data_IF_600536856870
#
_entry.id   IF_600536856870
#
_cell.length_a   1.000
_cell.length_b   1.000
_cell.length_c   1.000
_cell.angle_alpha   90.00
_cell.angle_beta   90.00
_cell.angle_gamma   90.00
#
_symmetry.space_group_name_H-M   'P 1'
#
loop_
_entity.id
_entity.type
_entity.pdbx_description
1 polymer ?
#
# COMPACT_ATOMS: atom_id res chain seq x y z
N UNK A 1 17.61 27.80 -77.79
CA UNK A 1 19.38 27.87 -77.03
C UNK A 1 20.02 27.49 -78.35
N UNK A 2 20.92 28.93 -79.23
CA UNK A 2 21.70 28.87 -79.97
C UNK A 2 22.63 27.85 -79.39
N UNK A 3 23.40 26.77 -80.11
CA UNK A 3 24.12 25.91 -79.66
C UNK A 3 25.56 26.66 -80.45
N UNK A 4 26.52 27.63 -79.77
CA UNK A 4 27.32 28.44 -80.29
C UNK A 4 28.63 27.36 -81.04
N UNK A 5 28.28 27.68 -82.31
CA UNK A 5 29.06 27.12 -84.12
C UNK A 5 30.05 27.99 -83.33
N UNK A 6 31.32 26.90 -83.36
CA UNK A 6 32.96 26.78 -83.49
C UNK A 6 33.04 27.71 -84.77
N UNK A 7 34.11 28.68 -84.76
CA UNK A 7 34.61 29.89 -85.82
C UNK A 7 35.41 29.16 -87.04
N UNK A 8 34.86 28.16 -87.19
CA UNK A 8 35.84 27.14 -88.54
C UNK A 8 35.10 26.25 -88.96
N UNK A 9 33.81 26.32 -89.11
CA UNK A 9 32.36 25.35 -89.45
C UNK A 9 31.55 26.61 -89.98
N UNK A 10 32.12 26.28 -91.37
CA UNK A 10 30.81 26.95 -92.81
C UNK A 10 29.67 26.72 -92.74
N UNK A 11 29.17 25.18 -92.31
CA UNK A 11 28.04 24.38 -92.59
C UNK A 11 26.80 25.74 -92.53
N UNK A 12 25.70 25.67 -93.04
CA UNK A 12 24.50 25.81 -93.56
C UNK A 12 23.87 24.92 -91.96
N UNK A 13 23.46 25.93 -90.96
CA UNK A 13 22.61 25.63 -89.45
C UNK A 13 21.17 25.73 -90.54
N UNK A 14 20.36 24.29 -90.06
CA UNK A 14 18.56 24.41 -90.02
C UNK A 14 18.21 24.15 -88.99
N UNK A 15 16.94 24.54 -88.63
CA UNK A 15 16.05 24.18 -87.42
C UNK A 15 16.22 22.83 -87.73
N UNK A 16 16.02 22.38 -85.93
CA UNK A 16 15.67 20.69 -85.89
C UNK A 16 14.54 19.88 -86.25
N UNK A 17 13.70 20.88 -87.38
CA UNK A 17 12.63 20.19 -87.91
C UNK A 17 12.81 19.39 -89.32
N UNK A 18 14.65 20.04 -89.75
CA UNK A 18 14.66 20.17 -91.39
C UNK A 18 15.98 18.40 -90.80
N UNK A 19 15.60 17.45 -91.39
CA UNK A 19 16.57 16.21 -91.57
C UNK A 19 17.57 16.10 -92.05
N UNK A 20 18.26 17.42 -91.87
CA UNK A 20 19.51 17.68 -92.20
C UNK A 20 20.82 17.81 -90.73
N UNK A 21 21.81 16.91 -91.58
CA UNK A 21 23.07 17.09 -90.47
C UNK A 21 22.50 16.08 -89.13
N UNK A 22 23.18 16.95 -87.88
CA UNK A 22 22.66 16.16 -86.37
C UNK A 22 21.16 16.15 -86.07
N UNK A 23 20.09 15.76 -86.74
CA UNK A 23 18.85 16.77 -86.74
C UNK A 23 18.41 15.61 -85.67
N UNK A 24 18.56 14.17 -85.61
CA UNK A 24 18.02 12.98 -84.63
C UNK A 24 18.87 13.03 -83.07
N UNK A 25 19.82 13.45 -83.02
CA UNK A 25 20.40 13.96 -81.82
C UNK A 25 20.42 15.21 -81.28
N UNK A 26 19.41 16.09 -81.72
CA UNK A 26 19.07 17.47 -81.66
C UNK A 26 17.84 17.37 -80.69
N UNK A 27 17.10 16.46 -81.76
CA UNK A 27 15.70 16.13 -80.78
C UNK A 27 16.14 15.55 -79.84
N UNK A 28 16.99 14.49 -79.31
CA UNK A 28 17.27 13.23 -78.15
C UNK A 28 17.74 14.30 -77.03
N UNK A 29 17.86 15.53 -77.16
CA UNK A 29 18.49 16.57 -76.12
C UNK A 29 17.74 15.78 -74.67
N UNK A 30 18.67 15.89 -73.69
CA UNK A 30 17.82 14.59 -72.48
C UNK A 30 17.19 15.98 -72.18
N UNK A 31 15.57 15.89 -72.10
CA UNK A 31 14.88 16.82 -71.24
C UNK A 31 14.84 16.34 -69.66
N UNK A 32 15.79 17.19 -68.52
CA UNK A 32 16.10 16.86 -67.54
C UNK A 32 15.43 17.22 -66.54
N UNK A 33 13.41 16.60 -66.65
CA UNK A 33 12.71 16.56 -66.13
C UNK A 33 13.18 16.52 -64.19
N UNK A 34 12.60 17.11 -63.39
CA UNK A 34 13.10 17.34 -62.28
C UNK A 34 12.92 15.77 -61.35
N UNK A 35 12.99 14.56 -61.59
CA UNK A 35 12.60 13.05 -61.31
C UNK A 35 13.45 13.17 -59.72
N UNK A 36 12.57 12.98 -59.04
CA UNK A 36 12.58 12.84 -57.52
C UNK A 36 12.70 11.45 -57.27
N UNK A 37 13.88 10.75 -57.31
CA UNK A 37 13.82 9.03 -56.72
C UNK A 37 13.98 8.90 -55.27
N UNK A 38 13.05 8.85 -54.69
CA UNK A 38 12.80 8.29 -53.31
C UNK A 38 13.60 7.29 -52.74
N UNK A 39 14.67 7.22 -52.03
CA UNK A 39 15.31 5.83 -51.57
C UNK A 39 14.21 4.79 -51.26
N UNK A 40 14.21 3.73 -51.02
CA UNK A 40 14.17 2.52 -50.36
C UNK A 40 13.34 2.73 -49.23
N UNK A 41 14.50 3.07 -48.22
CA UNK A 41 13.64 4.26 -47.24
C UNK A 41 12.38 4.66 -47.02
N UNK A 42 12.60 5.75 -47.84
CA UNK A 42 11.33 6.69 -48.25
C UNK A 42 10.21 5.81 -48.36
N UNK A 43 10.25 5.06 -49.28
CA UNK A 43 9.24 4.29 -49.77
C UNK A 43 8.76 3.40 -48.88
N UNK A 44 9.35 2.31 -47.83
CA UNK A 44 9.18 1.70 -47.00
C UNK A 44 8.51 2.34 -45.80
N UNK A 45 9.35 3.71 -45.09
CA UNK A 45 9.26 4.61 -44.06
C UNK A 45 8.26 5.87 -44.57
N UNK A 46 7.25 5.51 -44.80
CA UNK A 46 6.25 6.39 -44.90
C UNK A 46 5.64 7.32 -43.47
N UNK A 47 5.84 8.52 -43.42
CA UNK A 47 4.44 9.22 -41.99
C UNK A 47 3.24 9.04 -42.58
N UNK A 48 2.43 7.67 -42.37
CA UNK A 48 1.27 7.17 -42.72
C UNK A 48 0.83 7.96 -41.49
N UNK A 49 0.43 9.33 -41.51
CA UNK A 49 0.25 10.14 -40.56
C UNK A 49 -0.99 9.98 -39.19
N UNK A 50 -2.54 9.29 -39.65
CA UNK A 50 -3.63 8.76 -38.60
C UNK A 50 -3.36 7.11 -38.77
N UNK A 51 -3.00 6.63 -39.04
CA UNK A 51 -2.68 5.14 -38.73
C UNK A 51 -2.15 4.74 -37.38
N UNK A 52 -2.54 5.51 -36.24
CA UNK A 52 -1.93 4.56 -35.48
C UNK A 52 -2.86 3.22 -35.19
N UNK A 53 -2.14 1.84 -34.42
CA UNK A 53 -2.51 1.22 -34.29
C UNK A 53 -3.72 1.09 -33.32
N UNK A 54 -5.09 0.65 -33.76
CA UNK A 54 -5.66 0.72 -32.86
C UNK A 54 -5.42 1.02 -31.15
N UNK A 55 -5.64 1.86 -30.60
CA UNK A 55 -5.06 2.34 -29.40
C UNK A 55 -6.10 1.08 -28.33
N UNK A 56 -7.67 0.78 -28.72
CA UNK A 56 -8.33 -0.38 -27.80
C UNK A 56 -7.67 -1.78 -28.47
N UNK A 57 -7.02 -1.86 -29.26
CA UNK A 57 -6.34 -3.30 -29.36
C UNK A 57 -5.02 -3.29 -29.63
N UNK A 58 -4.38 -2.35 -28.65
CA UNK A 58 -2.97 -2.22 -28.05
C UNK A 58 -3.40 -2.40 -26.87
N UNK A 59 -4.20 -1.70 -26.25
CA UNK A 59 -4.70 -1.79 -24.80
C UNK A 59 -5.09 -3.37 -24.37
N UNK A 60 -6.04 -4.06 -24.92
CA UNK A 60 -6.48 -5.67 -25.22
C UNK A 60 -5.13 -6.59 -25.46
N UNK A 61 -4.41 -6.09 -26.05
CA UNK A 61 -3.49 -7.27 -26.16
C UNK A 61 -2.31 -7.04 -25.17
N UNK A 62 -2.10 -5.99 -24.56
CA UNK A 62 -1.38 -5.61 -23.10
C UNK A 62 -1.77 -6.38 -21.98
N UNK A 63 -3.47 -6.18 -21.53
CA UNK A 63 -4.31 -7.02 -20.96
C UNK A 63 -4.25 -8.46 -21.21
N UNK A 64 -4.47 -9.10 -22.38
CA UNK A 64 -4.06 -10.15 -22.41
C UNK A 64 -2.89 -11.01 -22.17
N UNK A 65 -1.82 -10.44 -22.21
CA UNK A 65 -0.23 -10.30 -21.75
C UNK A 65 -0.16 -10.27 -20.02
N UNK A 66 -0.94 -9.82 -19.67
CA UNK A 66 -0.84 -9.58 -18.23
C UNK A 66 -1.05 -11.14 -17.69
N UNK A 67 -1.53 -12.19 -17.96
CA UNK A 67 -1.42 -13.70 -17.88
C UNK A 67 -3.17 -13.77 -17.17
N UNK A 68 -3.01 -15.27 -16.70
CA UNK A 68 -4.09 -15.54 -16.34
C UNK A 68 -3.97 -15.61 -14.73
N UNK A 69 -4.83 -14.91 -13.92
CA UNK A 69 -4.99 -14.46 -12.26
C UNK A 69 -4.75 -16.03 -11.22
N UNK A 70 -4.07 -15.97 -10.58
CA UNK A 70 -4.34 -16.80 -9.53
C UNK A 70 -5.26 -17.58 -9.22
N UNK A 71 -6.18 -16.74 -9.09
CA UNK A 71 -7.47 -17.70 -8.51
C UNK A 71 -7.91 -18.77 -9.48
N UNK A 72 -7.60 -18.80 -10.62
CA UNK A 72 -7.94 -19.76 -12.09
C UNK A 72 -7.09 -20.33 -11.49
N UNK A 73 -5.65 -20.39 -11.58
CA UNK A 73 -4.84 -21.36 -11.70
C UNK A 73 -4.47 -22.37 -10.16
N UNK A 74 -4.68 -21.31 -9.13
CA UNK A 74 -4.46 -22.35 -7.74
C UNK A 74 -6.14 -22.58 -6.93
N UNK A 75 -6.84 -21.58 -7.38
CA UNK A 75 -8.51 -21.98 -6.93
C UNK A 75 -8.82 -23.69 -7.05
N UNK A 76 -9.05 -24.32 -5.73
CA UNK A 76 -9.57 -25.52 -5.97
C UNK A 76 -11.01 -25.26 -5.58
N UNK A 77 -12.03 -25.75 -6.22
CA UNK A 77 -13.79 -25.58 -5.54
C UNK A 77 -13.67 -24.07 -5.43
N UNK A 78 -13.31 -23.35 -5.89
CA UNK A 78 -13.89 -22.10 -6.44
C UNK A 78 -13.60 -21.23 -4.78
N UNK A 79 -14.49 -20.74 -3.75
CA UNK A 79 -14.77 -19.90 -2.61
C UNK A 79 -14.74 -21.03 -1.33
N UNK A 80 -14.81 -22.35 -1.77
CA UNK A 80 -15.10 -23.54 -0.68
C UNK A 80 -14.43 -23.19 0.46
N UNK A 81 -13.09 -23.27 -0.02
CA UNK A 81 -12.10 -23.25 1.05
C UNK A 81 -11.13 -21.99 1.77
N UNK A 82 -11.98 -20.29 1.11
CA UNK A 82 -11.41 -19.15 1.47
C UNK A 82 -11.83 -18.87 3.25
N UNK A 83 -12.12 -19.63 3.43
CA UNK A 83 -12.66 -19.24 5.29
C UNK A 83 -12.40 -20.02 6.23
N UNK A 84 -11.49 -20.82 6.19
CA UNK A 84 -11.23 -22.15 6.63
C UNK A 84 -9.90 -21.30 8.02
N UNK A 85 -10.36 -20.00 8.46
CA UNK A 85 -9.96 -19.24 9.51
C UNK A 85 -9.92 -19.93 11.01
N UNK A 86 -10.49 -21.08 11.22
CA UNK A 86 -10.55 -22.18 12.44
C UNK A 86 -9.11 -23.02 12.56
N UNK A 87 -8.96 -23.51 13.37
CA UNK A 87 -7.69 -24.35 13.41
C UNK A 87 -8.27 -25.40 14.13
N UNK A 88 -8.16 -26.49 14.49
CA UNK A 88 -8.72 -27.72 15.06
C UNK A 88 -8.65 -27.62 16.50
N UNK A 89 -7.25 -26.79 16.64
CA UNK A 89 -7.32 -25.84 18.14
C UNK A 89 -8.35 -25.53 18.75
N UNK A 90 -8.47 -24.25 17.72
CA UNK A 90 -9.47 -23.14 18.43
C UNK A 90 -10.93 -24.31 18.26
N UNK A 91 -11.01 -24.54 17.23
CA UNK A 91 -12.21 -25.72 17.23
C UNK A 91 -13.13 -26.73 18.90
N UNK A 92 -12.03 -27.49 18.94
CA UNK A 92 -11.76 -27.98 20.40
C UNK A 92 -11.95 -27.54 21.65
N UNK A 93 -11.37 -26.58 21.71
CA UNK A 93 -11.10 -25.77 23.39
C UNK A 93 -12.01 -24.79 23.25
N UNK A 94 -12.85 -24.10 22.31
CA UNK A 94 -13.24 -23.22 22.49
C UNK A 94 -14.82 -23.95 22.27
N UNK A 95 -15.25 -25.03 21.87
CA UNK A 95 -16.42 -25.93 22.11
C UNK A 95 -17.37 -25.83 20.77
N UNK A 96 -16.95 -25.43 19.47
CA UNK A 96 -17.16 -24.73 18.22
C UNK A 96 -17.62 -25.88 18.07
N UNK A 97 -17.11 -27.15 18.12
CA UNK A 97 -17.71 -28.14 17.20
C UNK A 97 -19.09 -28.39 17.07
N UNK A 98 -20.06 -28.65 16.43
CA UNK A 98 -21.39 -28.96 16.67
C UNK A 98 -21.86 -30.12 17.14
N UNK A 99 -23.07 -30.38 18.44
CA UNK A 99 -22.78 -31.51 18.55
C UNK A 99 -23.85 -32.33 17.94
N UNK A 100 -24.51 -32.51 17.08
CA UNK A 100 -25.30 -33.03 16.16
C UNK A 100 -25.27 -32.88 14.43
N UNK A 101 -23.61 -33.73 14.16
CA UNK A 101 -23.08 -33.80 13.23
C UNK A 101 -24.11 -35.87 12.64
N UNK A 102 -25.09 -36.00 11.86
CA UNK A 102 -25.38 -37.15 11.48
C UNK A 102 -24.28 -37.61 10.60
N UNK A 103 -24.25 -39.23 11.32
CA UNK A 103 -23.53 -39.70 10.35
C UNK A 103 -22.99 -39.80 8.63
N UNK A 104 -22.41 -38.14 8.36
CA UNK A 104 -22.38 -37.91 7.10
C UNK A 104 -21.51 -39.01 6.40
N UNK A 105 -20.80 -40.34 7.21
CA UNK A 105 -19.37 -40.81 6.70
C UNK A 105 -20.45 -42.51 5.94
N UNK A 106 -19.99 -42.66 4.78
CA UNK A 106 -20.32 -43.42 3.60
C UNK A 106 -19.47 -44.50 3.95
N UNK A 107 -19.42 -46.03 3.48
CA UNK A 107 -18.14 -46.97 2.95
C UNK A 107 -17.71 -46.70 1.96
N UNK A 108 -16.71 -45.96 1.85
CA UNK A 108 -15.86 -45.71 0.30
C UNK A 108 -15.57 -46.73 -0.27
N UNK A 109 -15.77 -47.63 -0.96
CA UNK A 109 -15.20 -49.26 -1.77
C UNK A 109 -14.07 -48.48 -2.50
N UNK A 110 -13.80 -47.95 -2.98
CA UNK A 110 -12.56 -47.54 -4.07
C UNK A 110 -11.54 -47.12 -2.90
N UNK A 111 -11.72 -46.39 -2.01
CA UNK A 111 -10.58 -46.13 -1.15
C UNK A 111 -10.60 -46.62 0.28
N UNK A 112 -11.58 -47.83 0.47
CA UNK A 112 -11.76 -48.97 1.20
C UNK A 112 -11.53 -47.91 2.69
N UNK A 113 -12.30 -46.46 2.85
CA UNK A 113 -11.78 -45.72 4.15
C UNK A 113 -13.68 -45.14 4.11
N UNK A 114 -13.97 -45.10 5.45
CA UNK A 114 -15.38 -44.33 5.78
C UNK A 114 -14.96 -42.58 5.47
N UNK A 115 -15.68 -42.35 4.48
CA UNK A 115 -15.20 -40.86 3.79
C UNK A 115 -17.13 -40.41 3.87
N UNK A 116 -17.00 -38.75 4.03
CA UNK A 116 -15.76 -37.97 4.64
C UNK A 116 -15.77 -38.33 5.75
N UNK A 117 -14.07 -37.68 5.92
CA UNK A 117 -13.34 -37.71 7.41
C UNK A 117 -14.12 -36.31 8.20
N UNK A 118 -14.03 -35.81 9.70
CA UNK A 118 -13.79 -34.55 10.00
C UNK A 118 -13.08 -33.61 9.55
N UNK A 119 -11.72 -33.90 9.44
CA UNK A 119 -10.61 -33.20 8.43
C UNK A 119 -11.32 -32.57 7.29
N UNK A 120 -11.91 -33.36 6.25
CA UNK A 120 -12.43 -33.31 4.89
C UNK A 120 -13.63 -31.47 4.91
N UNK A 121 -13.88 -31.25 6.04
CA UNK A 121 -15.34 -30.51 6.60
C UNK A 121 -14.88 -29.77 7.63
N UNK A 122 -13.69 -28.55 7.69
CA UNK A 122 -13.50 -27.92 8.61
C UNK A 122 -14.46 -26.68 9.03
N UNK A 123 -14.59 -26.46 10.03
CA UNK A 123 -15.48 -25.58 10.70
C UNK A 123 -15.34 -23.96 9.63
N UNK A 124 -16.03 -23.48 9.32
CA UNK A 124 -16.29 -22.41 8.57
C UNK A 124 -16.44 -21.05 9.21
N UNK A 125 -15.87 -19.90 9.89
CA UNK A 125 -16.14 -18.94 10.16
C UNK A 125 -15.05 -18.03 10.36
N UNK A 126 -15.31 -16.60 11.07
CA UNK A 126 -14.18 -16.37 12.00
C UNK A 126 -13.84 -16.61 13.45
N UNK A 127 -12.39 -16.78 13.05
CA UNK A 127 -11.50 -17.13 14.63
C UNK A 127 -11.94 -16.70 15.80
N UNK A 128 -11.63 -17.44 17.02
CA UNK A 128 -12.24 -16.68 17.97
C UNK A 128 -11.18 -15.53 17.92
N UNK A 129 -11.19 -14.17 18.48
CA UNK A 129 -10.40 -12.83 18.27
C UNK A 129 -10.43 -13.23 19.94
N UNK A 130 -9.54 -13.33 20.64
CA UNK A 130 -9.45 -12.82 22.08
C UNK A 130 -8.45 -11.69 22.70
N UNK A 131 -9.56 -10.21 22.30
CA UNK A 131 -8.98 -9.06 21.71
C UNK A 131 -7.85 -8.67 21.58
N UNK A 132 -7.58 -9.24 20.73
CA UNK A 132 -6.15 -9.32 19.68
C UNK A 132 -6.05 -7.92 19.05
N UNK A 133 -7.33 -8.13 18.27
CA UNK A 133 -7.26 -7.24 17.12
C UNK A 133 -7.41 -5.74 17.41
N UNK A 134 -8.92 -6.16 18.76
CA UNK A 134 -9.40 -4.63 19.13
C UNK A 134 -8.12 -3.95 19.76
N UNK A 135 -7.14 -4.31 20.55
CA UNK A 135 -5.75 -3.96 21.33
C UNK A 135 -5.10 -3.74 19.96
N UNK A 136 -4.87 -3.76 18.63
CA UNK A 136 -4.00 -3.82 17.90
C UNK A 136 -4.68 -2.44 16.98
N UNK A 137 -5.43 -2.63 16.63
CA UNK A 137 -6.30 -1.51 15.91
C UNK A 137 -6.22 -0.39 17.13
N UNK A 138 -6.34 -0.24 18.79
CA UNK A 138 -6.09 0.48 19.64
C UNK A 138 -5.26 1.37 19.33
N UNK A 139 -3.65 0.46 19.61
CA UNK A 139 -2.59 0.89 19.24
C UNK A 139 -2.15 1.55 18.26
N UNK A 140 -2.73 0.94 17.15
CA UNK A 140 -2.05 2.01 15.73
C UNK A 140 -2.82 2.93 15.69
N UNK A 141 -4.18 3.43 15.63
CA UNK A 141 -5.12 4.33 15.67
C UNK A 141 -4.75 5.55 16.77
N UNK A 142 -4.00 5.23 18.19
CA UNK A 142 -3.53 6.17 18.70
C UNK A 142 -2.01 6.60 18.04
N UNK A 143 -1.30 5.64 17.48
CA UNK A 143 0.45 5.95 17.38
C UNK A 143 -0.08 7.08 15.66
N UNK A 144 -1.50 6.31 14.75
CA UNK A 144 -1.66 7.82 14.07
C UNK A 144 -2.16 8.90 14.42
N UNK A 145 -2.42 8.84 15.80
CA UNK A 145 -3.34 10.53 16.22
C UNK A 145 -2.36 10.61 16.94
N UNK A 146 -0.94 10.18 17.55
CA UNK A 146 0.16 10.92 17.66
C UNK A 146 0.94 11.61 16.72
N UNK A 147 0.66 10.51 15.46
CA UNK A 147 1.77 11.58 14.55
C UNK A 147 1.20 12.22 13.59
N UNK A 148 -0.64 12.06 13.23
CA UNK A 148 -0.83 13.57 13.21
C UNK A 148 -1.15 14.59 13.71
N UNK A 149 -0.72 14.79 15.02
CA UNK A 149 -0.59 16.18 15.78
C UNK A 149 0.62 15.97 16.15
N UNK A 150 1.45 15.52 15.09
CA UNK A 150 3.60 15.98 15.43
C UNK A 150 3.72 17.45 15.70
N UNK A 151 3.05 18.08 14.83
CA UNK A 151 3.13 19.39 14.71
C UNK A 151 3.71 20.20 16.33
N UNK A 152 3.14 19.09 17.23
CA UNK A 152 3.57 19.55 18.70
C UNK A 152 4.49 18.42 19.46
N UNK A 153 4.49 17.33 18.82
CA UNK A 153 5.49 16.38 19.46
C UNK A 153 6.95 16.23 19.08
N UNK A 154 7.38 16.75 18.36
CA UNK A 154 9.02 16.84 17.82
C UNK A 154 10.20 17.16 19.34
N UNK A 155 9.40 17.82 20.03
CA UNK A 155 9.71 18.39 21.03
C UNK A 155 9.55 17.42 22.41
N UNK A 156 8.75 16.83 22.15
CA UNK A 156 8.56 15.51 23.96
C UNK A 156 9.68 14.72 23.97
N UNK A 157 9.69 14.43 25.14
CA UNK A 157 11.38 13.81 25.33
C UNK A 157 9.93 12.34 26.10
N UNK A 158 11.05 10.97 25.94
CA UNK A 158 10.54 9.99 27.17
C UNK A 158 10.02 10.10 28.30
N UNK A 159 10.95 10.68 28.97
CA UNK A 159 10.66 11.60 29.87
C UNK A 159 9.84 11.90 30.50
N UNK A 160 9.52 13.25 29.57
CA UNK A 160 7.75 13.85 29.63
C UNK A 160 6.69 13.07 29.60
N UNK A 161 6.67 11.93 28.37
CA UNK A 161 6.04 10.66 27.40
C UNK A 161 5.16 9.57 28.93
N UNK A 162 6.74 9.61 29.75
CA UNK A 162 6.56 8.37 31.15
C UNK A 162 6.02 8.88 32.10
N UNK A 163 5.84 10.54 32.30
CA UNK A 163 5.86 10.98 33.32
C UNK A 163 4.31 10.88 33.83
N UNK A 164 3.46 10.33 34.78
CA UNK A 164 2.15 10.07 35.07
C UNK A 164 1.93 11.69 35.48
N UNK A 165 1.40 12.61 35.12
CA UNK A 165 0.93 13.79 35.84
C UNK A 165 0.00 13.29 36.77
N UNK A 166 0.04 13.35 37.87
CA UNK A 166 -1.06 12.76 39.07
C UNK A 166 -1.90 13.85 39.04
N UNK A 167 -3.36 13.25 39.15
CA UNK A 167 -4.77 13.86 39.55
C UNK A 167 -4.20 14.30 40.36
N UNK A 168 -5.36 16.15 40.24
CA UNK A 168 -5.22 17.09 41.51
C UNK A 168 -5.96 16.23 42.79
N UNK A 169 -6.48 15.28 42.62
CA UNK A 169 -7.25 14.74 43.68
C UNK A 169 -6.07 13.83 44.53
N UNK A 170 -5.08 12.96 43.99
CA UNK A 170 -3.79 12.19 44.51
C UNK A 170 -2.46 13.43 45.44
N UNK A 171 -3.08 14.74 45.04
CA UNK A 171 -2.31 15.93 45.79
C UNK A 171 -2.67 15.96 46.92
N UNK A 172 -3.93 16.03 46.96
CA UNK A 172 -4.71 16.44 48.42
C UNK A 172 -4.61 15.25 49.07
N UNK A 173 -4.90 14.11 48.71
CA UNK A 173 -4.51 12.61 49.37
C UNK A 173 -3.16 12.03 50.16
N UNK A 174 -2.54 12.91 49.98
CA UNK A 174 -0.97 12.60 50.55
C UNK A 174 -1.05 13.32 52.08
N UNK A 175 -2.59 13.67 52.58
CA UNK A 175 -1.93 13.50 54.36
C UNK A 175 -3.40 12.39 54.68
N UNK A 176 -3.06 11.33 54.28
CA UNK A 176 -3.71 9.65 54.86
C UNK A 176 -2.92 9.92 56.39
N UNK A 177 -3.55 9.98 57.71
CA UNK A 177 -2.87 9.56 58.63
C UNK A 177 -2.85 8.53 58.77
N UNK A 178 -1.58 8.05 58.85
CA UNK A 178 -0.87 6.45 58.74
C UNK A 178 -1.70 5.45 59.68
N UNK A 179 -2.82 4.89 59.42
CA UNK A 179 -3.36 3.49 60.50
C UNK A 179 -2.65 2.78 60.49
N UNK A 180 -2.30 2.65 62.06
CA UNK A 180 -1.00 2.07 62.58
C UNK A 180 -1.98 0.40 62.69
N UNK A 181 -1.40 -0.15 62.23
CA UNK A 181 -2.07 -1.68 62.87
C UNK A 181 -2.95 -1.83 64.30
N UNK A 182 -3.14 -2.29 64.66
CA UNK A 182 -3.63 -2.39 66.14
C UNK A 182 -2.62 -3.38 66.46
N UNK A 183 -2.09 -3.49 67.44
CA UNK A 183 -1.22 -4.24 68.38
C UNK A 183 -2.38 -5.36 69.08
N UNK A 184 -2.35 -6.47 68.52
CA UNK A 184 -2.99 -7.66 68.88
C UNK A 184 -1.96 -8.23 70.62
N UNK A 185 -1.67 -7.43 71.86
CA UNK A 185 -1.12 -7.96 72.63
C UNK A 185 -0.81 -6.75 74.32
N UNK A 186 -2.43 -6.43 74.61
CA UNK A 186 -2.71 -5.85 76.06
C UNK A 186 -1.12 -5.48 77.08
N UNK A 187 -0.98 -3.96 76.70
CA UNK A 187 -1.05 -3.39 78.06
C UNK A 187 -0.93 -1.44 77.73
N UNK A 188 -1.46 -0.93 78.36
CA UNK A 188 -1.93 0.22 78.14
C UNK A 188 -0.25 1.41 78.21
N UNK A 189 0.10 1.75 77.47
CA UNK A 189 1.58 2.55 77.75
C UNK A 189 0.68 3.74 78.13
N UNK A 190 1.83 3.67 79.34
CA UNK A 190 1.61 4.55 80.85
C UNK A 190 1.89 5.90 80.15
N UNK A 191 0.95 6.96 80.36
CA UNK A 191 0.77 8.53 80.19
C UNK A 191 1.59 9.16 81.20
N UNK A 192 3.01 9.09 81.22
CA UNK A 192 3.74 8.97 82.47
C UNK A 192 4.99 9.70 82.05
N UNK A 193 4.62 11.30 81.91
CA UNK A 193 6.15 12.09 81.59
C UNK A 193 5.59 13.33 81.29
N UNK A 194 4.94 13.98 82.14
CA UNK A 194 4.40 15.39 81.97
C UNK A 194 6.26 16.63 82.36
N UNK A 195 6.59 16.55 81.34
CA UNK A 195 7.35 17.87 81.02
C UNK A 195 6.85 19.07 81.21
N UNK A 196 6.65 19.58 82.09
CA UNK A 196 6.32 21.20 82.10
C UNK A 196 7.32 22.04 81.91
N UNK A 197 7.72 23.24 81.50
CA UNK A 197 8.36 24.32 80.91
C UNK A 197 7.26 24.93 79.88
N UNK A 198 6.56 25.94 80.93
CA UNK A 198 6.75 27.93 80.73
C UNK A 198 6.23 28.29 79.75
N UNK A 199 5.35 29.14 79.66
CA UNK A 199 5.15 29.95 78.71
C UNK A 199 5.21 31.36 79.47
N UNK A 200 5.97 31.65 78.92
CA UNK A 200 6.04 33.41 79.07
C UNK A 200 4.93 34.31 78.23
N UNK A 201 4.51 35.13 78.92
CA UNK A 201 3.55 36.47 78.65
C UNK A 201 3.82 37.22 77.03
N UNK A 202 3.53 37.57 76.04
CA UNK A 202 2.79 38.44 75.53
C UNK A 202 4.54 39.67 75.09
N UNK A 203 4.22 39.76 73.99
CA UNK A 203 4.47 42.07 73.98
C UNK A 203 3.36 41.95 72.21
N UNK A 204 2.42 43.03 72.51
CA UNK A 204 1.96 43.48 71.43
C UNK A 204 2.66 44.48 70.56
N UNK A 205 2.70 44.64 69.25
CA UNK A 205 2.46 45.98 68.97
C UNK A 205 2.79 45.85 67.46
N UNK A 206 2.50 46.46 66.17
CA UNK A 206 1.30 47.68 65.88
C UNK A 206 1.07 47.82 64.77
N UNK A 207 0.51 48.60 64.27
CA UNK A 207 -0.39 49.63 63.27
C UNK A 207 0.21 49.41 61.56
N UNK A 208 -1.31 48.71 61.14
CA UNK A 208 -2.48 49.18 60.66
C UNK A 208 -1.64 50.57 59.56
N UNK A 209 -1.54 50.29 58.60
CA UNK A 209 -2.29 51.49 57.09
C UNK A 209 -1.80 50.33 55.90
#
# INVERSE_FOLDING_TARGET
>A
MDHGASNWDVSKRYKTDVLVGNWFEERLVYDRKNHTHPSSYSIDFQQRGYQQPDVVLRRNGWIRSNGVGKEILLAHHGDAYKKNWITWYDEDFNGRGLPRNPPLRDWHSGNMAWSPERSDFPVQGSPTNWGLKERLDKRWNTSLQERSTTSKNDFSTTYNASYLKPRTEDLLAARQPSFLPPISGRMPANTGSQDKFEEPAQKLSVVAT
#
